data_IF_486340184916
#
_entry.id   IF_486340184916
#
_cell.length_a   1.000
_cell.length_b   1.000
_cell.length_c   1.000
_cell.angle_alpha   90.00
_cell.angle_beta   90.00
_cell.angle_gamma   90.00
#
_symmetry.space_group_name_H-M   'P 1'
#
loop_
_entity.id
_entity.type
_entity.pdbx_description
1 polymer ?
#
# COMPACT_ATOMS: atom_id res chain seq x y z
N UNK A 1 -32.79 -41.61 21.71
CA UNK A 1 -32.91 -40.22 20.67
C UNK A 1 -31.52 -39.41 20.62
N UNK A 2 -31.04 -39.77 19.67
CA UNK A 2 -29.94 -38.39 18.81
C UNK A 2 -30.81 -37.95 18.34
N UNK A 3 -30.55 -36.52 18.38
CA UNK A 3 -30.16 -35.62 16.97
C UNK A 3 -29.48 -34.08 17.92
N UNK A 4 -28.29 -33.98 16.90
CA UNK A 4 -28.03 -32.54 16.17
C UNK A 4 -28.04 -31.64 16.50
N UNK A 5 -27.03 -31.28 17.07
CA UNK A 5 -26.42 -29.26 17.18
C UNK A 5 -25.49 -28.68 16.65
N UNK A 6 -24.90 -28.90 15.97
CA UNK A 6 -23.19 -29.04 14.97
C UNK A 6 -22.91 -28.90 14.08
N UNK A 7 -24.08 -28.05 12.99
CA UNK A 7 -23.85 -27.30 11.57
C UNK A 7 -24.38 -25.92 11.96
N UNK A 8 -23.35 -24.90 12.61
CA UNK A 8 -23.73 -23.41 12.39
C UNK A 8 -22.27 -22.72 11.98
N UNK A 9 -21.74 -22.82 12.09
CA UNK A 9 -19.84 -22.27 12.59
C UNK A 9 -19.52 -22.07 10.87
N UNK A 10 -19.96 -22.11 10.04
CA UNK A 10 -19.22 -22.36 8.40
C UNK A 10 -19.38 -20.99 7.66
N UNK A 11 -20.75 -20.17 8.20
CA UNK A 11 -21.12 -19.13 7.77
C UNK A 11 -20.71 -17.82 8.14
N UNK A 12 -19.92 -18.09 9.43
CA UNK A 12 -19.13 -16.30 9.64
C UNK A 12 -17.78 -16.38 9.01
N UNK A 13 -17.29 -17.19 8.43
CA UNK A 13 -16.03 -17.20 7.73
C UNK A 13 -15.88 -16.66 6.54
N UNK A 14 -16.69 -17.11 5.81
CA UNK A 14 -17.05 -16.47 4.04
C UNK A 14 -17.42 -15.07 3.99
N UNK A 15 -17.93 -14.34 5.25
CA UNK A 15 -18.37 -13.07 5.27
C UNK A 15 -17.12 -12.48 5.67
N UNK A 16 -16.59 -12.85 6.61
CA UNK A 16 -15.02 -12.33 6.99
C UNK A 16 -14.01 -11.77 5.53
N UNK A 17 -13.51 -12.80 5.18
CA UNK A 17 -12.93 -13.09 3.97
C UNK A 17 -13.43 -11.93 2.96
N UNK A 18 -15.04 -11.56 2.68
CA UNK A 18 -15.32 -10.52 1.62
C UNK A 18 -14.94 -9.24 2.66
N UNK A 19 -15.02 -9.16 3.85
CA UNK A 19 -14.10 -7.89 4.32
C UNK A 19 -12.77 -7.40 3.91
N UNK A 20 -12.07 -8.21 3.63
CA UNK A 20 -10.69 -7.88 3.33
C UNK A 20 -9.72 -7.93 2.14
N UNK A 21 -10.72 -8.24 0.90
CA UNK A 21 -10.19 -7.18 -0.28
C UNK A 21 -10.72 -5.58 -0.39
N UNK A 22 -11.57 -4.93 0.92
CA UNK A 22 -12.22 -3.78 0.45
C UNK A 22 -10.78 -2.76 1.77
N UNK A 23 -9.93 -3.66 2.14
CA UNK A 23 -9.29 -2.82 3.26
C UNK A 23 -7.68 -2.54 2.69
N UNK A 24 -7.38 -2.66 1.26
CA UNK A 24 -6.08 -2.21 0.88
C UNK A 24 -6.49 -1.28 -0.45
N UNK A 25 -7.35 -0.42 -0.28
CA UNK A 25 -7.53 0.47 -1.57
C UNK A 25 -6.26 1.63 -1.00
N UNK A 26 -5.48 1.95 -1.61
CA UNK A 26 -4.74 3.55 -1.11
C UNK A 26 -5.34 4.86 -1.59
N UNK A 27 -6.18 4.38 -2.64
CA UNK A 27 -7.14 6.03 -3.26
C UNK A 27 -7.91 5.90 -1.80
N UNK A 28 -8.27 5.60 -1.22
CA UNK A 28 -9.24 5.79 0.23
C UNK A 28 -8.45 6.69 1.34
N UNK A 29 -7.15 6.00 1.62
CA UNK A 29 -6.51 6.83 2.68
C UNK A 29 -6.48 8.27 2.05
N UNK A 30 -6.19 8.49 0.74
CA UNK A 30 -6.00 9.77 -0.58
C UNK A 30 -7.41 10.54 0.08
N UNK A 31 -8.09 9.55 -0.70
CA UNK A 31 -9.83 10.89 -1.10
C UNK A 31 -10.43 10.69 0.88
N UNK A 32 -10.01 10.07 2.09
CA UNK A 32 -10.22 10.30 3.19
C UNK A 32 -9.80 11.29 3.63
N UNK A 33 -8.42 12.10 3.33
CA UNK A 33 -7.71 13.45 4.05
C UNK A 33 -8.45 14.22 3.28
N UNK A 34 -9.49 14.08 2.44
CA UNK A 34 -10.16 15.31 1.82
C UNK A 34 -12.01 15.43 2.04
N UNK A 35 -12.14 14.15 2.49
CA UNK A 35 -13.70 14.23 2.80
C UNK A 35 -14.03 14.71 4.15
N UNK A 36 -15.25 15.33 4.60
CA UNK A 36 -15.56 15.38 6.00
C UNK A 36 -16.59 15.39 6.03
N UNK A 37 -17.18 15.04 7.07
CA UNK A 37 -18.60 14.44 7.73
C UNK A 37 -19.42 15.58 8.39
N UNK A 38 -18.71 16.52 9.01
CA UNK A 38 -18.93 17.71 9.91
C UNK A 38 -18.94 18.74 8.99
N UNK A 39 -19.76 19.67 8.96
CA UNK A 39 -19.46 21.11 8.40
C UNK A 39 -18.92 22.29 9.30
N UNK A 40 -18.79 22.05 11.09
CA UNK A 40 -17.90 22.86 11.40
C UNK A 40 -16.64 22.72 11.46
N UNK A 41 -16.74 21.27 11.30
CA UNK A 41 -14.96 20.48 11.28
C UNK A 41 -14.31 21.33 9.77
N UNK A 42 -15.00 21.09 9.09
CA UNK A 42 -14.77 21.58 7.71
C UNK A 42 -14.33 23.21 7.68
N UNK A 43 -15.21 24.04 8.60
CA UNK A 43 -15.30 25.07 8.38
C UNK A 43 -13.73 25.63 9.24
N UNK A 44 -13.35 25.34 10.36
CA UNK A 44 -12.38 25.08 10.93
C UNK A 44 -11.29 24.65 10.30
N UNK A 45 -11.15 24.04 9.00
CA UNK A 45 -10.04 23.41 8.11
C UNK A 45 -10.03 24.31 7.10
N UNK A 46 -10.69 25.11 6.76
CA UNK A 46 -10.85 25.62 5.47
C UNK A 46 -10.47 27.46 5.97
N UNK A 47 -11.01 27.14 7.25
CA UNK A 47 -9.68 29.04 7.85
C UNK A 47 -8.87 28.93 8.34
N UNK A 48 -8.55 27.86 9.25
CA UNK A 48 -7.43 27.61 9.13
C UNK A 48 -6.13 27.16 8.15
N UNK A 49 -6.75 26.99 7.27
CA UNK A 49 -5.71 27.19 6.00
C UNK A 49 -5.64 28.15 5.42
N UNK A 50 -6.40 28.95 5.13
CA UNK A 50 -6.68 30.52 4.80
C UNK A 50 -5.51 30.99 5.37
N UNK A 51 -5.89 31.12 6.68
CA UNK A 51 -5.31 32.05 8.01
C UNK A 51 -3.42 31.33 7.75
N UNK A 52 -3.33 30.21 7.90
CA UNK A 52 -2.10 29.57 7.57
C UNK A 52 -1.48 29.59 6.04
N UNK A 53 -2.11 28.78 5.38
CA UNK A 53 -2.14 28.62 4.32
C UNK A 53 -1.65 29.97 3.09
N UNK A 54 -2.24 31.22 3.24
CA UNK A 54 -1.96 32.41 2.55
C UNK A 54 -0.21 33.12 3.38
N UNK A 55 -0.25 33.16 4.88
CA UNK A 55 0.87 33.33 5.45
C UNK A 55 2.29 32.44 5.12
N UNK A 56 2.29 31.27 4.85
CA UNK A 56 3.29 29.92 4.14
C UNK A 56 3.53 30.03 2.30
N UNK A 57 2.40 30.47 1.88
CA UNK A 57 2.11 30.59 0.37
C UNK A 57 2.74 32.10 -0.28
N UNK A 58 2.66 32.92 0.86
CA UNK A 58 3.35 34.42 0.59
C UNK A 58 4.75 34.40 0.49
N UNK A 59 4.62 34.52 1.96
CA UNK A 59 6.44 34.91 2.48
C UNK A 59 7.29 33.45 2.59
N UNK A 60 7.16 32.50 1.86
CA UNK A 60 7.77 31.50 2.67
C UNK A 60 8.45 30.60 1.25
N UNK A 61 7.11 29.72 0.72
CA UNK A 61 7.12 29.03 -0.13
C UNK A 61 6.78 29.29 -1.70
N UNK A 62 6.00 30.00 -1.63
CA UNK A 62 5.36 30.60 -3.23
C UNK A 62 4.41 29.31 -3.49
N UNK A 63 3.54 29.34 -4.46
CA UNK A 63 2.22 28.51 -4.61
C UNK A 63 2.89 27.04 -5.18
N UNK A 64 3.64 26.99 -5.84
CA UNK A 64 3.89 25.78 -6.46
C UNK A 64 4.85 24.74 -5.73
N UNK A 65 5.53 25.81 -4.49
CA UNK A 65 6.29 24.49 -3.69
C UNK A 65 4.94 24.05 -2.06
N UNK A 66 4.43 25.27 -2.17
CA UNK A 66 3.32 24.81 -1.36
C UNK A 66 2.31 23.91 -1.68
N UNK A 67 1.91 23.86 -2.82
CA UNK A 67 1.03 23.02 -3.24
C UNK A 67 1.75 21.48 -2.80
N UNK A 68 2.87 21.62 -3.76
CA UNK A 68 4.02 19.90 -3.57
C UNK A 68 3.93 19.86 -2.34
N UNK A 69 4.34 20.78 -0.81
CA UNK A 69 4.23 19.94 0.54
C UNK A 69 2.89 19.91 1.04
N UNK A 70 1.81 20.00 0.54
CA UNK A 70 0.64 20.21 1.07
C UNK A 70 0.08 18.56 0.71
N UNK A 71 0.51 18.05 -0.92
CA UNK A 71 0.33 16.41 -1.11
C UNK A 71 1.63 15.75 -0.90
N UNK A 72 2.44 16.21 -0.47
CA UNK A 72 3.87 15.68 0.19
C UNK A 72 2.96 14.90 2.35
N UNK A 73 2.65 16.46 2.57
CA UNK A 73 2.25 16.35 4.02
C UNK A 73 0.48 15.24 3.92
N UNK A 74 0.23 15.16 3.04
CA UNK A 74 -1.14 14.01 3.22
C UNK A 74 -0.52 12.67 3.44
N UNK A 75 0.73 11.94 2.23
CA UNK A 75 0.58 11.17 2.43
C UNK A 75 1.38 10.64 3.52
N UNK A 76 2.51 11.46 3.94
CA UNK A 76 3.07 11.64 5.26
C UNK A 76 2.67 11.45 6.74
N UNK A 77 1.44 12.56 6.50
CA UNK A 77 0.60 12.45 7.62
C UNK A 77 -0.04 10.64 7.68
N UNK A 78 -0.30 10.56 6.53
CA UNK A 78 -1.29 9.34 6.60
C UNK A 78 -0.08 8.27 7.11
N UNK A 79 0.63 8.17 6.56
CA UNK A 79 1.94 6.89 6.55
C UNK A 79 2.15 7.39 8.66
N UNK A 80 2.41 8.14 9.05
CA UNK A 80 2.96 8.27 10.72
C UNK A 80 1.55 7.95 11.39
N UNK A 81 -0.15 8.34 10.46
CA UNK A 81 -0.92 7.91 11.39
C UNK A 81 -1.07 6.13 11.44
N UNK A 82 -1.06 5.78 10.20
CA UNK A 82 -0.83 4.25 10.36
C UNK A 82 0.21 3.57 10.94
N UNK A 83 1.38 4.56 10.78
CA UNK A 83 2.28 3.42 12.01
C UNK A 83 2.06 3.63 13.07
N UNK A 84 1.38 4.60 13.83
CA UNK A 84 0.79 5.00 15.41
C UNK A 84 0.10 3.86 15.58
N UNK A 85 -1.52 3.72 14.84
CA UNK A 85 -1.87 2.98 14.98
C UNK A 85 -1.73 1.40 14.89
N UNK A 86 -0.58 1.28 13.62
CA UNK A 86 -0.20 -0.30 14.03
C UNK A 86 0.55 -0.78 15.33
N UNK A 87 1.26 0.65 15.82
CA UNK A 87 2.00 0.06 17.11
C UNK A 87 1.01 -0.26 18.11
N UNK A 88 -0.14 0.68 18.26
CA UNK A 88 -0.98 0.82 19.45
C UNK A 88 -1.84 -0.74 19.22
N UNK A 89 -2.22 -1.07 18.18
CA UNK A 89 -2.74 -2.43 17.66
C UNK A 89 -1.75 -3.59 18.43
N UNK A 90 -0.15 -3.43 18.49
CA UNK A 90 0.74 -4.36 18.27
C UNK A 90 0.59 -4.69 20.23
N UNK A 91 0.65 -3.61 20.38
CA UNK A 91 0.55 -3.13 22.25
C UNK A 91 -0.51 -3.16 22.66
N UNK A 92 -1.56 -3.59 21.83
CA UNK A 92 -3.14 -3.87 22.88
C UNK A 92 -3.35 -5.13 22.87
N UNK A 93 -2.68 -6.27 22.55
CA UNK A 93 -2.41 -7.70 22.74
C UNK A 93 -3.49 -8.08 23.68
N UNK A 94 -4.33 -8.56 22.98
CA UNK A 94 -5.38 -9.30 24.43
C UNK A 94 -6.44 -8.69 23.96
N UNK A 95 -6.77 -7.62 24.29
CA UNK A 95 -7.90 -6.72 23.89
C UNK A 95 -8.90 -6.53 22.36
N UNK A 96 -9.53 -7.95 22.43
CA UNK A 96 -10.45 -7.82 20.89
C UNK A 96 -11.24 -6.78 20.71
N UNK A 97 -11.80 -5.93 21.66
CA UNK A 97 -12.97 -4.89 21.30
C UNK A 97 -12.17 -3.50 21.34
N UNK A 98 -10.68 -3.31 21.60
CA UNK A 98 -9.52 -1.99 21.63
C UNK A 98 -9.05 -2.07 20.02
N UNK A 99 -9.24 -3.46 19.50
CA UNK A 99 -8.15 -3.66 18.22
C UNK A 99 -9.26 -3.39 17.17
N UNK A 100 -11.00 -3.84 17.16
CA UNK A 100 -12.11 -3.84 16.55
C UNK A 100 -12.19 -2.10 16.58
N UNK A 101 -12.21 -1.51 17.22
CA UNK A 101 -12.74 0.00 17.69
C UNK A 101 -10.94 0.94 16.71
N UNK A 102 -10.15 0.45 17.11
CA UNK A 102 -8.94 1.16 16.09
C UNK A 102 -8.51 0.31 14.74
N UNK A 103 -9.29 -0.31 14.38
CA UNK A 103 -9.50 -0.95 13.23
C UNK A 103 -10.66 -0.24 11.85
N UNK A 104 -11.94 -0.02 12.55
CA UNK A 104 -12.84 0.85 12.80
C UNK A 104 -12.18 2.26 12.68
N UNK A 105 -11.73 2.90 13.04
CA UNK A 105 -11.78 4.55 13.11
C UNK A 105 -11.02 4.64 11.96
N UNK A 106 -11.80 5.21 10.96
CA UNK A 106 -11.91 5.73 9.61
C UNK A 106 -11.51 7.51 10.19
N UNK A 107 -10.24 7.84 10.10
CA UNK A 107 -9.38 8.99 10.28
C UNK A 107 -9.92 10.03 8.74
N UNK A 108 -10.66 10.62 8.73
CA UNK A 108 -11.51 11.81 7.73
C UNK A 108 -11.13 12.85 7.88
N UNK A 109 -10.16 13.66 6.95
CA UNK A 109 -10.37 15.32 6.52
C UNK A 109 -8.70 15.61 7.00
N UNK A 110 -8.66 16.78 6.07
CA UNK A 110 -7.42 17.33 5.92
C UNK A 110 -6.75 18.06 6.88
N UNK A 111 -7.12 17.56 8.53
CA UNK A 111 -6.81 18.43 9.68
C UNK A 111 -5.24 17.99 9.99
N UNK A 112 -5.13 16.70 9.81
CA UNK A 112 -3.60 16.03 10.25
C UNK A 112 -2.78 17.47 9.57
N UNK A 113 -3.10 17.20 7.62
CA UNK A 113 -2.14 18.25 7.34
C UNK A 113 -2.16 19.80 8.11
N UNK A 114 -2.67 20.02 8.26
CA UNK A 114 -3.27 21.72 9.22
C UNK A 114 -2.48 21.39 10.41
N UNK A 115 -2.36 20.41 11.23
CA UNK A 115 -1.69 20.66 12.23
C UNK A 115 -0.19 20.95 11.93
N UNK A 116 0.16 19.61 10.88
CA UNK A 116 1.68 19.83 10.59
C UNK A 116 1.88 21.29 9.78
N UNK A 117 1.13 22.04 9.00
CA UNK A 117 1.40 23.50 8.82
C UNK A 117 1.42 24.40 9.95
N UNK A 118 0.59 23.95 11.18
CA UNK A 118 0.70 24.87 12.43
C UNK A 118 1.96 24.39 12.92
N UNK A 119 2.42 23.61 13.27
CA UNK A 119 4.05 23.46 14.12
C UNK A 119 5.06 24.10 12.80
N UNK A 120 4.89 24.15 11.73
CA UNK A 120 5.86 24.51 11.18
C UNK A 120 5.60 26.13 11.24
N UNK A 121 4.52 26.95 10.91
CA UNK A 121 4.79 28.12 10.74
C UNK A 121 4.70 28.43 12.42
N UNK A 122 4.39 27.53 13.56
CA UNK A 122 4.76 28.21 15.25
C UNK A 122 6.39 28.00 15.14
N UNK A 123 7.02 27.16 14.48
CA UNK A 123 8.43 27.15 14.97
C UNK A 123 9.51 28.51 13.91
N UNK A 124 8.83 28.53 12.93
CA UNK A 124 9.60 30.25 11.93
C UNK A 124 8.97 31.34 12.77
N UNK A 125 8.01 31.45 13.42
CA UNK A 125 7.65 32.50 14.67
C UNK A 125 8.59 32.50 15.90
N UNK A 126 8.67 33.04 16.41
CA UNK A 126 9.54 33.63 17.75
C UNK A 126 8.16 33.63 18.87
N UNK A 127 7.01 33.77 19.02
CA UNK A 127 6.04 33.84 19.54
C UNK A 127 4.52 33.56 19.24
N UNK A 128 4.14 32.40 18.98
CA UNK A 128 2.98 31.87 18.78
C UNK A 128 1.64 31.80 19.76
N UNK A 129 0.55 32.15 19.26
CA UNK A 129 -0.57 31.68 20.46
C UNK A 129 -1.62 31.24 19.32
N UNK A 130 -1.64 30.03 19.95
CA UNK A 130 -2.28 29.15 19.65
C UNK A 130 -3.85 29.43 19.33
N UNK A 131 -4.83 30.06 20.44
CA UNK A 131 -6.40 30.14 20.42
C UNK A 131 -6.73 31.27 19.69
N UNK A 132 -7.08 31.46 19.00
CA UNK A 132 -8.03 33.01 17.97
C UNK A 132 -8.86 33.77 18.77
N UNK A 133 -8.90 33.51 20.42
CA UNK A 133 -9.69 33.97 21.32
C UNK A 133 -9.41 34.37 22.19
N UNK A 134 -7.75 33.82 22.56
CA UNK A 134 -7.27 34.16 23.56
C UNK A 134 -5.90 34.88 23.37
N UNK A 135 -6.08 36.09 22.83
CA UNK A 135 -4.17 36.45 22.35
C UNK A 135 -3.48 37.37 23.75
N UNK A 136 -3.53 36.54 24.83
CA UNK A 136 -2.89 36.42 26.15
C UNK A 136 -2.66 35.26 26.16
N UNK A 137 -2.62 34.40 25.46
CA UNK A 137 -1.98 33.07 25.93
C UNK A 137 -0.88 32.60 24.56
N UNK A 138 0.37 33.09 24.93
CA UNK A 138 1.00 32.75 23.88
C UNK A 138 2.23 31.86 24.36
N UNK A 139 2.99 31.17 23.49
CA UNK A 139 3.73 30.29 23.95
C UNK A 139 5.48 30.69 23.19
N UNK A 140 6.26 30.45 23.55
CA UNK A 140 7.68 31.18 22.54
C UNK A 140 8.20 30.10 22.21
N UNK A 141 8.70 30.38 21.68
CA UNK A 141 9.48 28.96 20.75
C UNK A 141 10.69 28.84 21.24
N UNK A 142 11.19 27.84 21.86
CA UNK A 142 12.52 27.37 22.75
C UNK A 142 13.57 26.26 21.46
N UNK A 143 14.12 27.07 21.17
CA UNK A 143 15.24 26.72 20.52
C UNK A 143 16.52 25.52 21.53
N UNK A 144 16.55 24.45 21.40
CA UNK A 144 17.71 23.67 21.86
C UNK A 144 18.71 23.42 20.58
N UNK A 145 19.84 23.26 21.80
CA UNK A 145 21.27 23.28 21.03
C UNK A 145 21.45 24.87 20.42
N UNK A 146 22.78 24.87 19.87
CA UNK A 146 23.21 25.78 18.69
C UNK A 146 22.42 25.54 17.50
N UNK A 147 22.84 24.39 17.64
CA UNK A 147 22.34 24.17 16.09
C UNK A 147 20.76 23.72 15.46
N UNK A 148 20.30 24.68 16.00
CA UNK A 148 18.79 25.51 15.73
C UNK A 148 17.49 24.23 15.73
N UNK A 149 17.80 23.27 16.39
CA UNK A 149 16.42 22.56 16.70
C UNK A 149 15.38 23.13 17.78
N UNK A 150 15.04 23.96 16.70
CA UNK A 150 13.27 24.48 17.37
C UNK A 150 12.06 23.64 17.74
N UNK A 151 11.67 23.99 18.95
CA UNK A 151 10.07 23.35 19.54
C UNK A 151 9.38 24.18 19.99
N UNK A 152 8.09 24.28 19.36
CA UNK A 152 6.97 25.19 20.47
C UNK A 152 5.95 24.26 20.60
N UNK A 153 5.21 24.59 21.81
CA UNK A 153 4.44 23.87 22.36
C UNK A 153 2.89 24.42 22.07
N UNK A 154 2.98 25.31 21.11
CA UNK A 154 1.03 26.07 20.91
C UNK A 154 0.39 24.83 19.75
N UNK A 155 1.26 24.07 18.89
CA UNK A 155 0.45 23.11 18.24
C UNK A 155 -0.30 21.68 19.48
N UNK A 156 0.59 21.65 20.37
CA UNK A 156 0.17 20.72 21.37
C UNK A 156 -1.25 21.14 22.43
N UNK A 157 -0.85 22.56 22.91
CA UNK A 157 -2.31 23.00 23.23
C UNK A 157 -3.62 23.25 22.47
N UNK A 158 -3.69 23.82 21.01
CA UNK A 158 -4.11 23.55 20.25
C UNK A 158 -4.73 22.28 19.84
N UNK A 159 -4.03 21.30 20.18
CA UNK A 159 -4.74 19.80 19.75
C UNK A 159 -5.51 19.90 20.90
N UNK A 160 -5.10 19.75 22.11
CA UNK A 160 -6.19 19.70 23.66
C UNK A 160 -7.23 20.58 22.69
N UNK A 161 -7.12 21.72 23.00
CA UNK A 161 -8.21 22.67 22.75
C UNK A 161 -9.71 21.87 21.42
N UNK A 162 -8.97 21.54 20.42
CA UNK A 162 -9.62 21.33 19.31
C UNK A 162 -10.35 20.22 19.69
N UNK A 163 -9.65 19.27 20.99
CA UNK A 163 -10.50 17.52 21.23
C UNK A 163 -11.44 17.98 22.15
N UNK A 164 -11.41 19.47 22.77
CA UNK A 164 -12.38 19.76 23.83
C UNK A 164 -13.94 19.97 22.75
N UNK A 165 -13.62 20.73 21.72
CA UNK A 165 -14.70 21.82 21.01
C UNK A 165 -15.16 20.29 20.19
N UNK A 166 -14.66 19.64 19.50
CA UNK A 166 -14.81 18.54 18.47
C UNK A 166 -14.63 16.91 19.02
N UNK A 167 -15.00 16.44 20.16
CA UNK A 167 -14.53 15.40 20.71
C UNK A 167 -14.58 13.96 19.41
N UNK A 168 -15.80 14.44 18.61
CA UNK A 168 -15.93 13.20 17.82
C UNK A 168 -14.69 13.02 16.65
N UNK A 169 -13.53 14.02 16.30
CA UNK A 169 -12.23 14.10 15.72
C UNK A 169 -11.53 13.14 15.94
N UNK A 170 -10.31 12.50 14.81
CA UNK A 170 -9.64 11.66 15.64
C UNK A 170 -8.44 12.50 16.26
N UNK A 171 -7.89 12.17 17.79
CA UNK A 171 -6.85 12.70 18.31
C UNK A 171 -5.59 11.87 17.51
N UNK A 172 -5.78 10.82 17.10
CA UNK A 172 -4.24 10.46 16.64
C UNK A 172 -3.82 10.66 15.09
N UNK A 173 -5.13 11.30 14.69
CA UNK A 173 -4.77 11.68 13.06
C UNK A 173 -3.83 13.37 13.39
N UNK A 174 -4.43 14.30 14.39
CA UNK A 174 -4.08 15.14 14.61
C UNK A 174 -2.70 14.99 15.42
N UNK A 175 -2.67 14.29 16.09
CA UNK A 175 -1.02 14.06 16.75
C UNK A 175 -0.47 13.36 15.56
N UNK A 176 -0.73 12.96 14.51
CA UNK A 176 0.26 12.57 13.19
C UNK A 176 0.65 13.66 12.59
N UNK A 177 -0.19 13.89 12.67
CA UNK A 177 0.06 15.64 11.60
C UNK A 177 1.40 16.29 12.66
N UNK A 178 1.15 16.83 14.04
CA UNK A 178 2.17 17.27 14.91
C UNK A 178 3.13 16.75 14.59
N UNK A 179 3.18 15.24 14.71
CA UNK A 179 4.66 14.87 14.69
C UNK A 179 5.43 15.31 13.42
N UNK A 180 4.32 15.05 12.15
CA UNK A 180 4.74 15.00 11.10
C UNK A 180 5.55 16.10 10.86
N UNK A 181 4.64 17.35 11.10
CA UNK A 181 5.45 19.21 11.18
C UNK A 181 6.38 18.98 11.92
N UNK A 182 6.84 18.30 13.08
CA UNK A 182 8.38 18.60 13.59
C UNK A 182 8.95 17.31 12.76
N UNK A 183 9.18 16.30 12.21
CA UNK A 183 10.37 15.80 11.62
C UNK A 183 10.02 16.59 10.02
N UNK A 184 9.34 17.32 9.53
CA UNK A 184 9.46 17.92 8.29
C UNK A 184 10.24 18.96 9.02
N UNK A 185 10.05 19.95 9.86
CA UNK A 185 11.06 20.86 10.53
C UNK A 185 12.58 21.09 10.54
N UNK A 186 12.91 19.85 10.88
CA UNK A 186 13.92 19.12 12.12
C UNK A 186 14.77 18.32 10.90
N UNK A 187 14.32 18.48 9.52
CA UNK A 187 14.84 17.75 8.09
C UNK A 187 14.97 16.25 8.80
N UNK A 188 14.19 15.40 9.62
CA UNK A 188 14.08 14.27 9.55
C UNK A 188 13.56 13.50 8.45
N UNK A 189 12.57 14.36 7.72
CA UNK A 189 12.36 13.90 6.77
C UNK A 189 12.32 15.13 5.67
N UNK A 190 13.74 14.30 4.71
CA UNK A 190 14.17 14.86 3.89
C UNK A 190 13.11 15.20 2.79
N UNK A 191 12.36 16.12 2.14
CA UNK A 191 11.77 16.59 1.89
C UNK A 191 12.47 16.77 0.09
N UNK A 192 13.40 17.01 -0.04
CA UNK A 192 13.46 17.10 -1.47
C UNK A 192 14.18 15.94 -2.30
N UNK A 193 14.67 15.31 -1.32
CA UNK A 193 14.65 14.35 -1.88
C UNK A 193 13.60 12.95 -2.22
N UNK A 194 12.82 12.58 -0.59
CA UNK A 194 11.65 11.81 -0.76
C UNK A 194 10.76 12.26 -1.03
N UNK A 195 10.35 13.66 -0.87
CA UNK A 195 8.77 13.77 -1.28
C UNK A 195 8.67 13.85 -3.01
N UNK A 196 9.53 13.94 -3.63
CA UNK A 196 9.33 13.99 -5.04
C UNK A 196 8.30 13.01 -5.37
N UNK A 197 7.77 13.44 -6.18
CA UNK A 197 6.48 11.95 -6.62
C UNK A 197 7.15 11.25 -6.91
N UNK A 198 8.10 11.40 -7.61
CA UNK A 198 8.75 10.05 -8.48
C UNK A 198 9.76 9.31 -7.06
N UNK A 199 9.46 9.59 -6.23
CA UNK A 199 10.31 8.19 -4.87
C UNK A 199 8.89 8.22 -4.48
N UNK A 200 7.76 9.21 -4.08
CA UNK A 200 6.87 8.92 -2.82
C UNK A 200 5.85 8.19 -3.43
N UNK A 201 5.90 8.23 -4.42
CA UNK A 201 4.38 7.09 -5.41
C UNK A 201 4.95 6.03 -5.49
N UNK A 202 6.39 5.55 -5.92
CA UNK A 202 6.71 4.09 -5.84
C UNK A 202 7.27 3.69 -4.40
N UNK A 203 7.79 4.59 -3.25
CA UNK A 203 7.89 4.39 -1.89
C UNK A 203 6.49 3.87 -1.68
N UNK A 204 5.39 4.77 -1.35
CA UNK A 204 3.99 4.30 -1.02
C UNK A 204 3.52 3.11 -1.28
N UNK A 205 3.38 2.94 -2.75
CA UNK A 205 3.10 1.33 -3.47
C UNK A 205 3.78 0.41 -2.89
N UNK A 206 5.44 0.43 -3.35
CA UNK A 206 6.50 -0.67 -2.22
C UNK A 206 5.92 -1.18 -0.92
N UNK A 207 5.63 0.25 -0.20
CA UNK A 207 5.55 0.19 1.23
C UNK A 207 3.88 -1.00 1.71
N UNK A 208 3.29 -0.18 0.53
CA UNK A 208 1.98 -1.02 0.66
C UNK A 208 1.71 -2.46 0.14
N UNK A 209 2.68 -2.74 -0.95
CA UNK A 209 2.71 -4.03 -0.85
C UNK A 209 3.30 -5.11 -0.07
N UNK A 210 4.42 -4.33 0.40
CA UNK A 210 4.98 -5.04 0.98
C UNK A 210 4.18 -5.13 2.77
N UNK A 211 3.45 -4.45 3.14
CA UNK A 211 2.53 -4.43 4.27
C UNK A 211 1.40 -5.82 3.81
N UNK A 212 0.88 -5.44 2.66
CA UNK A 212 -0.67 -6.76 2.45
C UNK A 212 0.44 -8.16 2.19
N UNK A 213 1.85 -8.63 1.66
CA UNK A 213 2.28 -9.52 1.62
C UNK A 213 2.67 -9.96 3.08
N UNK A 214 3.37 -9.61 4.16
CA UNK A 214 3.00 -9.87 5.33
C UNK A 214 1.61 -10.31 6.04
N UNK A 215 0.68 -9.41 5.68
CA UNK A 215 -0.65 -10.10 5.82
C UNK A 215 -0.83 -11.53 5.60
N UNK A 216 -0.68 -11.60 4.21
CA UNK A 216 -1.01 -12.82 3.87
C UNK A 216 -0.62 -13.89 3.88
N UNK A 217 0.62 -14.10 3.82
CA UNK A 217 1.88 -14.74 4.47
C UNK A 217 1.45 -15.46 6.11
N UNK A 218 1.02 -14.16 7.04
CA UNK A 218 1.23 -14.59 8.32
C UNK A 218 -0.66 -15.32 8.56
N UNK A 219 -1.25 -15.08 7.82
CA UNK A 219 -2.81 -16.01 8.04
C UNK A 219 -2.61 -17.72 6.75
N UNK A 220 -1.86 -17.44 5.98
CA UNK A 220 -1.47 -19.24 6.00
C UNK A 220 -0.70 -19.77 6.93
N UNK A 221 0.28 -19.36 7.25
CA UNK A 221 0.92 -20.34 8.16
C UNK A 221 -0.05 -20.64 9.76
N UNK A 222 -0.87 -19.88 9.79
CA UNK A 222 -2.07 -19.83 11.18
C UNK A 222 -3.02 -21.26 10.67
N UNK A 223 -3.22 -21.33 9.28
CA UNK A 223 -4.59 -22.55 9.09
C UNK A 223 -3.52 -23.91 8.42
N UNK A 224 -2.43 -23.33 8.68
CA UNK A 224 -1.32 -24.82 8.38
C UNK A 224 -0.77 -25.48 9.64
N UNK A 225 -0.96 -24.91 10.56
CA UNK A 225 -0.51 -25.38 12.25
C UNK A 225 -1.87 -26.40 12.96
N UNK A 226 -3.09 -26.20 11.77
CA UNK A 226 -4.17 -26.84 11.92
C UNK A 226 -4.37 -28.45 11.49
N UNK A 227 -2.96 -28.76 10.50
CA UNK A 227 -3.17 -29.92 9.41
C UNK A 227 -1.54 -30.15 9.85
N UNK A 228 -1.68 -31.61 10.46
CA UNK A 228 -0.28 -32.46 10.79
C UNK A 228 1.13 -32.45 9.70
N UNK A 229 1.91 -32.05 10.53
CA UNK A 229 3.34 -32.74 10.68
C UNK A 229 3.85 -32.61 8.87
N UNK A 230 4.46 -31.62 8.86
CA UNK A 230 5.45 -31.49 7.73
C UNK A 230 6.14 -30.04 7.62
N UNK A 231 6.94 -29.48 7.95
CA UNK A 231 7.57 -28.39 7.78
C UNK A 231 8.61 -28.50 6.85
N UNK A 232 8.24 -27.69 5.78
CA UNK A 232 9.43 -27.70 4.06
C UNK A 232 9.73 -26.25 4.35
N UNK A 233 10.82 -25.92 4.69
CA UNK A 233 11.58 -24.46 3.97
C UNK A 233 11.00 -23.87 3.15
N UNK A 234 10.09 -22.96 3.46
CA UNK A 234 9.63 -21.87 2.23
C UNK A 234 10.28 -21.03 1.67
N UNK A 235 11.66 -20.71 2.15
CA UNK A 235 12.48 -19.87 1.45
C UNK A 235 13.38 -20.49 0.21
N UNK A 236 13.61 -21.96 0.66
CA UNK A 236 14.48 -22.56 -0.77
C UNK A 236 13.47 -22.82 -1.98
N UNK A 237 12.41 -23.11 -1.80
CA UNK A 237 11.75 -22.87 -3.08
C UNK A 237 11.42 -21.36 -3.88
N UNK A 238 11.34 -20.44 -2.98
CA UNK A 238 11.44 -19.40 -4.06
C UNK A 238 12.34 -19.06 -5.08
N UNK A 239 13.81 -19.63 -4.70
CA UNK A 239 15.00 -19.51 -6.00
C UNK A 239 14.94 -20.96 -6.76
N UNK A 240 14.28 -21.64 -6.22
CA UNK A 240 14.58 -22.98 -7.49
C UNK A 240 13.72 -22.70 -8.96
N UNK A 241 12.45 -22.16 -8.17
CA UNK A 241 11.24 -21.45 -8.59
C UNK A 241 11.24 -20.40 -10.15
N UNK A 242 12.87 -19.31 -9.33
CA UNK A 242 13.03 -18.81 -10.63
C UNK A 242 13.84 -18.94 -12.31
N UNK A 243 14.56 -20.21 -11.62
CA UNK A 243 15.00 -21.16 -12.70
C UNK A 243 14.51 -21.76 -13.26
N UNK A 244 13.59 -22.49 -12.58
CA UNK A 244 12.73 -23.47 -13.24
C UNK A 244 11.71 -22.69 -14.50
N UNK A 245 11.15 -21.27 -13.97
CA UNK A 245 10.58 -20.79 -14.69
C UNK A 245 11.17 -20.18 -16.19
N UNK A 246 12.16 -19.94 -16.18
CA UNK A 246 13.15 -19.66 -17.24
C UNK A 246 13.27 -20.87 -18.32
N UNK A 247 13.38 -21.93 -17.13
CA UNK A 247 13.82 -23.47 -18.03
C UNK A 247 12.01 -23.89 -18.80
N UNK A 248 11.02 -23.09 -17.87
CA UNK A 248 9.97 -23.80 -18.69
C UNK A 248 9.60 -23.02 -20.02
N UNK A 249 10.03 -21.71 -19.85
CA UNK A 249 9.65 -20.78 -20.86
C UNK A 249 10.40 -21.18 -21.94
N UNK A 250 11.77 -21.69 -21.77
CA UNK A 250 12.42 -22.13 -22.81
C UNK A 250 11.82 -23.76 -23.53
N UNK A 251 11.84 -24.57 -22.78
CA UNK A 251 10.86 -25.57 -23.41
C UNK A 251 9.48 -25.78 -23.97
N UNK A 252 9.09 -24.43 -23.59
CA UNK A 252 7.21 -24.28 -23.76
C UNK A 252 7.94 -23.77 -25.32
N UNK A 253 8.48 -22.81 -25.16
CA UNK A 253 9.13 -22.34 -26.98
C UNK A 253 9.58 -23.53 -28.02
N UNK A 254 10.16 -23.93 -27.37
CA UNK A 254 10.98 -25.32 -28.25
C UNK A 254 9.76 -26.03 -29.11
N UNK A 255 9.02 -26.71 -27.81
CA UNK A 255 7.75 -27.48 -28.01
C UNK A 255 6.55 -27.18 -28.88
N UNK A 256 6.76 -25.66 -28.92
CA UNK A 256 5.65 -25.37 -29.74
C UNK A 256 5.63 -24.89 -31.05
N UNK A 257 7.21 -25.04 -31.55
CA UNK A 257 7.29 -24.83 -32.79
C UNK A 257 7.60 -25.93 -33.74
N UNK A 258 7.90 -27.24 -33.43
CA UNK A 258 7.80 -28.58 -33.74
C UNK A 258 6.32 -29.56 -33.47
N UNK A 259 5.16 -28.66 -33.59
CA UNK A 259 3.97 -29.21 -33.76
C UNK A 259 3.45 -28.90 -35.10
N UNK A 260 3.47 -28.84 -35.86
CA UNK A 260 2.73 -29.00 -37.74
C UNK A 260 2.70 -30.54 -37.49
N UNK A 261 2.26 -30.78 -37.19
CA UNK A 261 1.67 -32.27 -37.35
C UNK A 261 -0.12 -32.46 -38.51
N UNK A 262 0.38 -32.97 -39.29
CA UNK A 262 -0.33 -32.99 -40.82
C UNK A 262 -2.14 -34.09 -40.44
N UNK A 263 -2.66 -33.11 -40.17
CA UNK A 263 -3.98 -33.38 -39.70
C UNK A 263 -5.21 -34.31 -40.84
N UNK A 264 -5.01 -35.69 -40.64
CA UNK A 264 -6.01 -36.41 -41.62
C UNK A 264 -7.67 -36.46 -41.30
N UNK A 265 -8.32 -35.88 -41.87
CA UNK A 265 -9.89 -35.56 -41.98
C UNK A 265 -10.44 -36.21 -41.34
N UNK A 266 -11.51 -35.93 -40.50
CA UNK A 266 -13.12 -36.30 -40.50
C UNK A 266 -14.15 -35.31 -39.97
N UNK A 267 -15.16 -34.69 -40.18
CA UNK A 267 -15.69 -33.49 -40.30
C UNK A 267 -16.17 -33.30 -38.96
N UNK A 268 -16.16 -34.12 -38.05
CA UNK A 268 -16.77 -33.61 -36.50
C UNK A 268 -15.86 -33.16 -35.96
N UNK A 269 -14.55 -33.02 -36.24
CA UNK A 269 -13.26 -32.23 -35.40
C UNK A 269 -13.42 -31.07 -35.30
N UNK A 270 -13.98 -30.43 -36.70
CA UNK A 270 -14.25 -29.00 -37.09
C UNK A 270 -14.07 -28.01 -35.44
N UNK A 271 -15.22 -28.42 -35.14
CA UNK A 271 -15.54 -27.36 -33.99
C UNK A 271 -14.53 -27.73 -32.42
N UNK A 272 -13.73 -28.75 -32.16
CA UNK A 272 -12.98 -29.08 -31.43
C UNK A 272 -11.60 -28.03 -31.63
N UNK A 273 -10.93 -28.73 -33.17
CA UNK A 273 -9.95 -27.66 -33.38
C UNK A 273 -10.01 -26.05 -33.73
N UNK A 274 -11.29 -25.44 -33.64
CA UNK A 274 -11.51 -24.02 -33.67
C UNK A 274 -11.04 -23.43 -32.08
N UNK A 275 -11.51 -24.19 -31.03
CA UNK A 275 -11.39 -24.12 -29.59
C UNK A 275 -9.52 -24.41 -29.26
N UNK A 276 -9.62 -25.45 -30.31
CA UNK A 276 -7.69 -25.46 -29.68
C UNK A 276 -6.86 -24.14 -30.14
N UNK A 277 -7.23 -24.00 -31.38
CA UNK A 277 -6.38 -22.96 -32.18
C UNK A 277 -6.21 -21.52 -31.30
N UNK A 278 -7.51 -21.00 -30.41
CA UNK A 278 -7.91 -20.21 -30.01
C UNK A 278 -7.16 -20.30 -29.09
N UNK A 279 -7.24 -21.04 -27.98
CA UNK A 279 -6.45 -21.16 -26.65
C UNK A 279 -5.13 -21.16 -26.62
N UNK A 280 -4.56 -22.08 -28.14
CA UNK A 280 -3.30 -21.82 -28.91
C UNK A 280 -2.76 -20.63 -29.12
N UNK A 281 -3.27 -19.64 -29.38
CA UNK A 281 -2.88 -18.54 -29.78
C UNK A 281 -3.39 -17.43 -28.50
N UNK A 282 -4.28 -17.69 -27.69
CA UNK A 282 -4.32 -16.58 -26.39
C UNK A 282 -2.82 -17.14 -25.48
N UNK A 283 -2.58 -18.36 -25.28
CA UNK A 283 -1.32 -19.16 -24.86
C UNK A 283 0.00 -18.12 -25.18
N UNK A 284 0.23 -17.73 -26.37
CA UNK A 284 0.98 -17.38 -27.26
C UNK A 284 1.45 -16.34 -27.01
N UNK A 285 -0.01 -15.56 -26.63
CA UNK A 285 0.02 -14.02 -26.46
C UNK A 285 0.40 -13.74 -25.02
N UNK A 286 0.11 -14.13 -24.32
CA UNK A 286 0.73 -14.75 -22.62
C UNK A 286 2.05 -14.96 -22.80
N UNK A 287 3.02 -15.63 -23.44
CA UNK A 287 4.09 -16.10 -22.85
C UNK A 287 4.72 -15.05 -24.02
N UNK A 288 4.33 -14.11 -25.02
CA UNK A 288 5.20 -13.66 -25.19
C UNK A 288 5.22 -11.78 -24.43
N UNK A 289 3.70 -11.38 -23.77
CA UNK A 289 3.57 -10.55 -22.58
C UNK A 289 4.89 -10.53 -21.31
N UNK A 290 5.51 -12.37 -20.85
CA UNK A 290 5.97 -12.81 -20.07
C UNK A 290 7.40 -12.41 -20.71
N UNK A 291 7.96 -12.48 -21.55
CA UNK A 291 8.96 -12.50 -22.37
C UNK A 291 9.24 -11.09 -22.51
N UNK A 292 8.62 -10.01 -22.35
CA UNK A 292 8.70 -8.69 -22.82
C UNK A 292 8.78 -7.98 -21.72
N UNK A 293 8.05 -8.49 -20.71
CA UNK A 293 8.21 -8.06 -19.19
C UNK A 293 9.59 -8.31 -19.00
N UNK A 294 9.95 -9.74 -18.58
CA UNK A 294 10.77 -10.04 -18.39
C UNK A 294 12.51 -9.39 -18.41
N UNK A 295 12.52 -9.15 -20.27
CA UNK A 295 13.04 -8.09 -20.98
C UNK A 295 13.48 -6.80 -20.20
N UNK A 296 12.05 -5.98 -20.07
CA UNK A 296 12.17 -4.45 -19.64
C UNK A 296 12.72 -4.70 -18.16
N UNK A 297 12.50 -5.60 -16.98
CA UNK A 297 12.65 -6.25 -15.94
C UNK A 297 14.19 -5.70 -16.22
N UNK A 298 15.01 -6.94 -17.17
CA UNK A 298 16.88 -6.69 -16.84
C UNK A 298 16.85 -5.43 -17.28
N UNK A 299 16.40 -4.68 -18.23
CA UNK A 299 16.55 -3.18 -18.64
C UNK A 299 16.45 -2.43 -17.28
N UNK A 300 15.42 -2.44 -16.55
CA UNK A 300 15.25 -1.32 -15.40
C UNK A 300 16.31 -1.81 -14.48
N UNK A 301 16.53 -2.73 -14.16
CA UNK A 301 17.57 -3.39 -13.43
C UNK A 301 19.05 -2.40 -13.91
N UNK A 302 19.19 -2.86 -15.17
CA UNK A 302 20.43 -2.05 -15.75
C UNK A 302 20.76 -0.85 -15.15
N UNK A 303 19.45 0.25 -15.97
CA UNK A 303 19.85 1.86 -15.43
C UNK A 303 19.26 2.04 -13.88
N UNK A 304 19.13 1.07 -13.23
CA UNK A 304 18.99 1.55 -11.58
C UNK A 304 20.36 1.43 -10.95
N UNK A 305 20.79 0.15 -11.89
CA UNK A 305 22.07 -0.14 -11.18
C UNK A 305 23.32 0.60 -12.12
N UNK A 306 22.82 1.40 -13.02
CA UNK A 306 23.46 2.35 -13.52
C UNK A 306 23.97 4.02 -13.56
N UNK A 307 22.97 3.77 -12.84
CA UNK A 307 22.05 5.57 -12.54
C UNK A 307 22.98 5.92 -11.16
N UNK A 308 23.48 5.75 -10.09
CA UNK A 308 24.40 5.89 -9.10
C UNK A 308 25.83 6.01 -9.93
N UNK A 309 26.25 5.34 -10.74
CA UNK A 309 27.62 5.79 -11.61
C UNK A 309 27.65 6.97 -12.62
N UNK A 310 26.60 7.44 -12.51
CA UNK A 310 26.35 8.60 -13.78
C UNK A 310 25.59 10.05 -12.99
N UNK A 311 24.49 10.15 -11.84
CA UNK A 311 24.06 10.82 -10.95
C UNK A 311 24.59 10.75 -9.71
N UNK A 312 24.10 11.73 -8.78
CA UNK A 312 24.75 11.89 -7.60
C UNK A 312 24.05 10.92 -6.25
N UNK A 313 24.12 10.32 -5.77
CA UNK A 313 23.80 9.11 -4.64
C UNK A 313 22.42 10.09 -3.92
N UNK A 314 22.18 11.52 -3.74
CA UNK A 314 21.32 12.55 -3.19
C UNK A 314 20.38 12.65 -3.95
N UNK A 315 20.85 12.43 -5.35
CA UNK A 315 19.66 13.10 -6.08
C UNK A 315 18.32 12.30 -6.37
N UNK A 316 16.90 12.76 -5.86
CA UNK A 316 15.58 12.35 -6.11
C UNK A 316 15.66 11.82 -7.11
N UNK A 317 16.53 11.80 -8.18
CA UNK A 317 16.16 10.70 -9.33
C UNK A 317 16.49 9.33 -9.66
N UNK A 318 17.48 9.29 -8.84
CA UNK A 318 18.41 7.80 -8.52
C UNK A 318 17.96 7.02 -7.46
N UNK A 319 17.08 7.68 -6.46
CA UNK A 319 16.43 7.05 -5.45
C UNK A 319 14.83 7.01 -6.22
N UNK A 320 14.38 7.79 -7.03
CA UNK A 320 13.12 7.23 -8.06
C UNK A 320 13.05 5.90 -8.57
N UNK A 321 14.41 6.21 -9.48
CA UNK A 321 14.74 4.76 -10.12
C UNK A 321 14.90 3.46 -9.36
N UNK A 322 15.78 3.77 -8.65
CA UNK A 322 15.82 2.10 -7.41
C UNK A 322 14.34 2.27 -7.31
N UNK A 323 13.32 2.52 -5.95
CA UNK A 323 12.16 2.12 -6.00
C UNK A 323 11.42 1.74 -6.87
N UNK A 324 11.13 2.70 -8.41
CA UNK A 324 10.50 2.31 -9.13
C UNK A 324 11.07 0.83 -9.78
N UNK A 325 12.07 0.44 -10.23
CA UNK A 325 12.57 -1.28 -9.78
C UNK A 325 12.47 -2.18 -8.90
N UNK A 326 12.72 -1.26 -7.71
CA UNK A 326 12.02 -2.79 -6.74
C UNK A 326 10.33 -2.79 -6.76
N UNK A 327 9.76 -1.57 -7.00
CA UNK A 327 8.08 -2.06 -7.26
C UNK A 327 7.96 -2.76 -8.47
N UNK A 328 8.48 -2.60 -10.24
CA UNK A 328 8.14 -3.53 -11.11
C UNK A 328 8.55 -4.77 -10.55
N UNK A 329 9.85 -5.06 -10.10
CA UNK A 329 10.35 -6.46 -9.65
C UNK A 329 9.72 -6.85 -8.99
N UNK A 330 8.66 -6.24 -7.82
CA UNK A 330 7.31 -7.44 -6.63
C UNK A 330 6.39 -7.13 -7.70
N UNK A 331 5.78 -6.43 -8.67
CA UNK A 331 5.13 -6.36 -9.25
C UNK A 331 5.13 -7.27 -10.69
N UNK A 332 5.56 -7.82 -11.30
CA UNK A 332 6.29 -8.82 -12.08
C UNK A 332 6.16 -10.12 -11.43
N UNK A 333 6.20 -9.97 -9.96
CA UNK A 333 7.00 -11.87 -9.51
C UNK A 333 5.45 -11.95 -8.93
N UNK A 334 4.75 -10.97 -8.83
CA UNK A 334 3.13 -10.78 -8.13
C UNK A 334 2.07 -11.88 -9.05
N UNK A 335 2.23 -11.03 -10.88
CA UNK A 335 1.45 -11.68 -11.67
C UNK A 335 1.58 -13.08 -12.09
N UNK A 336 2.97 -13.32 -12.17
CA UNK A 336 3.90 -14.56 -12.29
C UNK A 336 2.93 -15.99 -11.25
N UNK A 337 3.20 -15.69 -10.38
CA UNK A 337 2.12 -16.43 -9.25
C UNK A 337 0.60 -16.62 -9.42
N UNK A 338 0.17 -15.04 -9.66
CA UNK A 338 -1.09 -15.37 -9.89
C UNK A 338 -1.89 -16.08 -11.29
N UNK A 339 -0.74 -15.88 -12.49
CA UNK A 339 -0.96 -16.82 -13.49
C UNK A 339 -0.56 -18.34 -13.56
N UNK A 340 0.28 -18.37 -12.47
CA UNK A 340 0.26 -20.16 -11.90
C UNK A 340 -0.70 -20.58 -11.53
N UNK A 341 -1.55 -20.32 -10.18
CA UNK A 341 -2.52 -20.50 -9.90
C UNK A 341 -3.94 -20.47 -10.72
N UNK A 342 -4.25 -20.03 -11.19
CA UNK A 342 -5.45 -19.94 -12.78
C UNK A 342 -5.09 -21.38 -13.64
N UNK A 343 -3.88 -21.80 -13.80
CA UNK A 343 -3.86 -22.78 -14.30
C UNK A 343 -3.74 -24.35 -13.79
N UNK A 344 -3.54 -24.57 -12.47
CA UNK A 344 -3.87 -25.80 -11.94
C UNK A 344 -5.16 -25.67 -11.86
N UNK A 345 -6.32 -24.50 -11.42
CA UNK A 345 -7.61 -24.88 -10.47
C UNK A 345 -8.11 -25.18 -12.07
N UNK A 346 -7.55 -24.66 -13.73
CA UNK A 346 -8.45 -25.54 -14.56
C UNK A 346 -7.94 -26.82 -15.13
N UNK A 347 -6.95 -27.52 -14.77
CA UNK A 347 -6.02 -28.48 -15.05
C UNK A 347 -7.00 -29.32 -13.79
N UNK A 348 -7.60 -29.34 -12.86
CA UNK A 348 -8.25 -29.93 -11.54
C UNK A 348 -9.56 -30.14 -11.83
N UNK A 349 -10.43 -29.20 -12.29
CA UNK A 349 -11.80 -29.17 -13.28
C UNK A 349 -11.91 -29.51 -13.82
N UNK A 350 -10.92 -29.87 -15.21
CA UNK A 350 -11.63 -30.81 -16.13
C UNK A 350 -11.45 -32.09 -15.67
N UNK A 351 -10.23 -32.86 -15.22
CA UNK A 351 -10.19 -34.40 -15.04
C UNK A 351 -11.22 -34.86 -13.68
N UNK A 352 -12.07 -34.09 -13.14
CA UNK A 352 -12.87 -34.50 -12.21
C UNK A 352 -14.32 -34.98 -13.02
N UNK A 353 -14.74 -34.57 -14.33
CA UNK A 353 -15.55 -34.62 -14.85
C UNK A 353 -16.08 -35.64 -16.38
N UNK A 354 -14.88 -35.85 -16.39
CA UNK A 354 -14.18 -37.25 -17.36
C UNK A 354 -14.56 -38.41 -16.65
N UNK A 355 -14.11 -38.80 -15.29
CA UNK A 355 -14.48 -39.99 -15.09
C UNK A 355 -16.10 -40.34 -14.33
N UNK A 356 -16.59 -39.96 -14.60
CA UNK A 356 -18.81 -39.54 -14.35
C UNK A 356 -19.09 -40.47 -15.13
N UNK A 357 -19.07 -39.88 -16.85
CA UNK A 357 -19.57 -40.25 -17.80
C UNK A 357 -19.19 -42.02 -18.11
N UNK A 358 -18.20 -42.56 -17.42
CA UNK A 358 -17.94 -43.84 -18.00
C UNK A 358 -18.80 -45.00 -16.85
N UNK A 359 -19.37 -44.37 -15.92
CA UNK A 359 -20.63 -45.66 -14.77
C UNK A 359 -21.67 -46.03 -15.10
N UNK A 360 -22.31 -45.50 -16.28
CA UNK A 360 -24.02 -45.77 -16.50
C UNK A 360 -24.44 -46.43 -17.70
N UNK A 361 -23.12 -47.66 -17.61
CA UNK A 361 -23.82 -48.49 -18.98
C UNK A 361 -23.41 -49.98 -18.65
N UNK A 362 -23.79 -50.17 -17.48
CA UNK A 362 -24.31 -52.17 -17.34
C UNK A 362 -25.47 -52.35 -16.50
#
# INVERSE_FOLDING_TARGET
LNNNNNNNNNNNEEEVIGGEESQYQLWRSLTGATAHFEPMHLGFNMMSLYSSGMALEEYYYGSIIFLWYNICLIIWTTCIMMCIVSIQIKYAKGNTSRITQLTETSTVGYSGVLFAWMVITSLEHDTTCPVPFLDDVCFDTHSFFDDGIKFNVSPLVSLVVAQFIMPRVSFVGHLAGIVCGFALHWNLIPVESLSSPHVLIPGVLICHYWLIRKIILVGKCRNEESGDGGGANTIGAMEQFDEEVDNISSFLLSNYNDGELEDGGNDDDNNYSLVRTAQKRKTKRMIQKYILLSKIRKIMIGISILSPFVLSWNQSMVLSQCLTTILYYYCVKSDGMLMLFKHDNNNNSSGTNVRRKRQYHA
#
